data_IF_076090278806
#
_entry.id   IF_076090278806
#
_cell.length_a   1.000
_cell.length_b   1.000
_cell.length_c   1.000
_cell.angle_alpha   90.00
_cell.angle_beta   90.00
_cell.angle_gamma   90.00
#
_symmetry.space_group_name_H-M   'P 1'
#
loop_
_entity.id
_entity.type
_entity.pdbx_description
1 polymer ?
#
# COMPACT_ATOMS: atom_id res chain seq x y z
N UNK A 1 21.88 -1.72 -35.46
CA UNK A 1 22.22 -3.42 -35.28
C UNK A 1 21.59 -4.02 -36.29
N UNK A 2 22.66 -5.02 -36.81
CA UNK A 2 22.59 -5.12 -38.62
C UNK A 2 21.87 -6.43 -38.18
N UNK A 3 20.55 -6.63 -37.97
CA UNK A 3 20.13 -8.15 -38.14
C UNK A 3 20.48 -8.90 -39.12
N UNK A 4 21.28 -10.56 -39.23
CA UNK A 4 21.56 -11.52 -39.71
C UNK A 4 20.08 -12.06 -40.45
N UNK A 5 19.95 -12.03 -41.88
CA UNK A 5 18.68 -12.39 -42.54
C UNK A 5 19.48 -13.56 -43.40
N UNK A 6 20.18 -13.65 -43.33
CA UNK A 6 21.32 -15.36 -44.38
C UNK A 6 20.16 -16.29 -44.13
N UNK A 7 19.39 -16.51 -42.93
CA UNK A 7 18.50 -17.93 -42.80
C UNK A 7 17.37 -17.87 -43.51
N UNK A 8 17.17 -16.79 -44.33
CA UNK A 8 15.87 -16.34 -44.26
C UNK A 8 15.57 -16.66 -46.01
N UNK A 9 14.64 -17.51 -46.76
CA UNK A 9 14.49 -17.72 -48.16
C UNK A 9 14.42 -15.95 -48.23
N UNK A 10 15.25 -15.41 -49.60
CA UNK A 10 15.38 -14.61 -50.70
C UNK A 10 14.29 -13.38 -50.88
N UNK A 11 13.19 -14.29 -50.91
CA UNK A 11 11.62 -13.71 -51.60
C UNK A 11 10.81 -12.89 -49.80
N UNK A 12 11.83 -13.45 -48.73
CA UNK A 12 11.12 -13.15 -47.91
C UNK A 12 11.99 -11.89 -46.68
N UNK A 13 12.83 -11.52 -47.18
CA UNK A 13 13.93 -10.89 -46.64
C UNK A 13 13.65 -9.55 -46.50
N UNK A 14 12.79 -8.58 -47.53
CA UNK A 14 12.48 -7.65 -47.94
C UNK A 14 10.91 -7.35 -46.41
N UNK A 15 10.35 -7.86 -46.94
CA UNK A 15 9.94 -8.00 -46.28
C UNK A 15 9.89 -7.87 -44.33
N UNK A 16 10.45 -8.82 -44.05
CA UNK A 16 10.73 -8.92 -42.15
C UNK A 16 11.92 -8.30 -42.40
N UNK A 17 12.81 -7.62 -43.00
CA UNK A 17 13.29 -6.49 -42.62
C UNK A 17 12.89 -4.79 -42.18
N UNK A 18 11.62 -4.99 -43.29
CA UNK A 18 10.70 -3.85 -43.18
C UNK A 18 9.59 -3.74 -41.71
N UNK A 19 9.19 -5.27 -41.27
CA UNK A 19 8.75 -5.88 -40.08
C UNK A 19 9.60 -5.16 -38.72
N UNK A 20 11.07 -5.66 -39.04
CA UNK A 20 11.77 -5.64 -37.70
C UNK A 20 11.96 -4.35 -38.19
N UNK A 21 12.39 -3.13 -38.47
CA UNK A 21 12.27 -1.68 -38.56
C UNK A 21 11.14 -1.19 -38.10
N UNK A 22 10.16 -1.21 -38.01
CA UNK A 22 8.99 -0.85 -37.08
C UNK A 22 8.62 -1.18 -35.48
N UNK A 23 10.12 -1.98 -34.92
CA UNK A 23 10.08 -2.33 -33.86
C UNK A 23 10.89 -2.35 -33.29
N UNK A 24 11.17 -2.10 -31.68
CA UNK A 24 12.27 -2.09 -30.58
C UNK A 24 12.66 -3.52 -30.73
N UNK A 25 13.67 -3.72 -31.15
CA UNK A 25 14.52 -4.89 -30.51
C UNK A 25 14.17 -5.17 -29.07
N UNK A 26 13.91 -6.77 -28.50
CA UNK A 26 13.73 -7.19 -27.80
C UNK A 26 14.95 -6.56 -26.39
N UNK A 27 15.85 -6.49 -26.74
CA UNK A 27 17.13 -6.09 -25.78
C UNK A 27 17.01 -4.46 -25.59
N UNK A 28 15.98 -3.75 -26.95
CA UNK A 28 16.18 -2.37 -26.97
C UNK A 28 14.86 -1.79 -26.02
N UNK A 29 14.07 -2.90 -25.98
CA UNK A 29 12.49 -2.25 -25.21
C UNK A 29 13.10 -2.76 -23.69
N UNK A 30 13.83 -3.79 -23.53
CA UNK A 30 14.17 -4.06 -22.45
C UNK A 30 15.29 -3.39 -21.21
N UNK A 31 15.99 -2.88 -21.80
CA UNK A 31 16.78 -1.65 -21.61
C UNK A 31 15.85 -0.52 -20.98
N UNK A 32 15.12 0.14 -22.00
CA UNK A 32 14.30 1.14 -21.98
C UNK A 32 13.68 0.92 -20.71
N UNK A 33 12.73 -0.13 -20.35
CA UNK A 33 11.89 -0.27 -19.09
C UNK A 33 13.18 -0.91 -17.87
N UNK A 34 14.27 -1.49 -18.16
CA UNK A 34 14.90 -1.26 -16.52
C UNK A 34 15.41 0.08 -16.21
N UNK A 35 15.62 0.83 -17.07
CA UNK A 35 16.15 2.23 -17.15
C UNK A 35 15.39 2.84 -16.59
N UNK A 36 14.11 3.06 -16.63
CA UNK A 36 12.72 3.58 -15.73
C UNK A 36 12.06 3.24 -14.67
N UNK A 37 12.67 1.74 -14.13
CA UNK A 37 12.49 0.39 -13.15
C UNK A 37 13.08 0.86 -11.78
N UNK A 38 14.55 1.52 -11.96
CA UNK A 38 15.33 2.01 -10.45
C UNK A 38 14.91 3.44 -10.11
N UNK A 39 14.64 3.96 -10.85
CA UNK A 39 14.32 5.61 -10.54
C UNK A 39 13.00 5.14 -10.05
N UNK A 40 11.93 4.46 -10.16
CA UNK A 40 10.73 3.69 -9.73
C UNK A 40 10.85 3.45 -8.27
N UNK A 41 11.87 2.40 -8.39
CA UNK A 41 12.05 1.63 -7.14
C UNK A 41 12.29 2.89 -6.24
N UNK A 42 13.19 3.54 -6.14
CA UNK A 42 14.17 4.65 -5.05
C UNK A 42 12.91 5.42 -5.06
N UNK A 43 11.60 5.69 -5.77
CA UNK A 43 11.12 6.95 -5.28
C UNK A 43 9.72 6.05 -4.72
N UNK A 44 9.50 4.97 -5.21
CA UNK A 44 8.34 3.80 -4.30
C UNK A 44 8.96 3.71 -2.68
N UNK A 45 10.35 3.17 -2.66
CA UNK A 45 10.83 2.99 -1.22
C UNK A 45 10.80 4.43 -0.59
N UNK A 46 11.27 6.00 -0.95
CA UNK A 46 11.40 7.08 -0.38
C UNK A 46 9.91 7.28 0.49
N UNK A 47 8.53 6.97 -0.45
CA UNK A 47 7.21 7.46 -0.43
C UNK A 47 6.87 6.34 0.67
N UNK A 48 6.98 5.25 0.80
CA UNK A 48 6.66 4.35 1.58
C UNK A 48 7.21 4.46 2.30
N UNK A 49 8.72 5.29 2.95
CA UNK A 49 9.22 5.66 4.03
C UNK A 49 8.70 6.65 4.75
N UNK A 50 8.24 7.66 3.84
CA UNK A 50 7.74 9.05 4.32
C UNK A 50 6.50 8.99 4.70
N UNK A 51 5.61 7.51 4.19
CA UNK A 51 4.14 7.14 4.64
C UNK A 51 4.15 6.45 6.19
N UNK A 52 5.69 5.87 6.50
CA UNK A 52 5.60 5.16 7.94
C UNK A 52 6.42 6.36 8.86
N UNK A 53 6.90 6.74 8.53
CA UNK A 53 7.29 8.17 9.33
C UNK A 53 5.73 9.05 9.68
N UNK A 54 5.58 9.13 8.85
CA UNK A 54 4.12 9.59 9.11
C UNK A 54 3.46 9.10 10.22
N UNK A 55 2.88 7.35 9.97
CA UNK A 55 1.95 6.35 10.27
C UNK A 55 2.73 6.66 11.85
N UNK A 56 4.25 6.77 12.28
CA UNK A 56 4.46 6.03 13.28
C UNK A 56 4.52 7.45 14.19
N UNK A 57 4.48 9.15 13.74
CA UNK A 57 4.55 10.11 14.60
C UNK A 57 2.77 10.40 14.78
N UNK A 58 1.92 10.16 13.89
CA UNK A 58 0.17 10.04 14.49
C UNK A 58 0.50 8.98 15.25
N UNK A 59 1.08 7.74 15.13
CA UNK A 59 0.56 6.72 16.47
C UNK A 59 0.82 7.40 17.81
N UNK A 60 1.95 8.14 17.74
CA UNK A 60 2.69 8.71 19.31
C UNK A 60 1.79 10.12 19.66
N UNK A 61 1.25 10.55 18.49
CA UNK A 61 0.32 11.82 19.07
C UNK A 61 -1.18 11.54 19.50
N UNK A 62 -1.50 9.87 18.89
CA UNK A 62 -3.05 9.68 19.10
C UNK A 62 -2.89 9.01 20.15
N UNK A 63 -1.81 8.02 20.97
CA UNK A 63 -1.33 7.33 21.75
C UNK A 63 -2.10 5.67 21.18
N UNK A 64 -1.81 5.50 19.84
CA UNK A 64 -2.21 4.26 19.37
C UNK A 64 -1.69 3.44 19.47
N UNK A 65 -2.21 2.27 20.17
CA UNK A 65 -1.37 0.83 20.90
C UNK A 65 -0.34 -0.02 19.38
N UNK A 66 0.75 -0.12 20.22
CA UNK A 66 1.90 -0.91 18.65
C UNK A 66 1.12 -2.67 18.10
N UNK A 67 1.01 -2.59 16.78
CA UNK A 67 0.60 -3.67 16.69
C UNK A 67 1.62 -4.77 16.92
N UNK A 68 0.66 -5.95 16.64
CA UNK A 68 0.79 -7.36 17.07
C UNK A 68 0.74 -8.21 15.75
N UNK A 69 2.10 -8.82 15.47
CA UNK A 69 1.82 -9.56 14.14
C UNK A 69 3.81 -9.76 13.96
N UNK A 70 3.76 -10.87 12.67
CA UNK A 70 5.09 -10.52 11.76
C UNK A 70 5.74 -9.90 11.46
N UNK A 71 7.14 -9.51 11.38
CA UNK A 71 7.68 -7.84 11.30
C UNK A 71 7.26 -7.42 9.94
N UNK A 72 7.08 -8.06 8.98
CA UNK A 72 6.54 -7.48 7.65
C UNK A 72 5.24 -6.87 7.75
N UNK A 73 4.22 -7.49 8.65
CA UNK A 73 3.21 -6.79 8.63
C UNK A 73 2.59 -5.52 9.44
N UNK A 74 4.38 -5.68 10.33
CA UNK A 74 3.91 -4.28 11.36
C UNK A 74 3.82 -2.99 10.28
N UNK A 75 4.49 -2.94 9.38
CA UNK A 75 4.78 -1.65 8.69
C UNK A 75 3.69 -1.15 7.65
N UNK A 76 3.42 -2.90 7.06
CA UNK A 76 2.04 -2.47 6.38
C UNK A 76 0.67 -1.84 7.05
N UNK A 77 0.18 -2.32 8.52
CA UNK A 77 -0.73 -2.49 9.70
C UNK A 77 -0.68 -0.86 9.68
N UNK A 78 0.72 -0.74 10.14
CA UNK A 78 0.26 0.95 10.93
C UNK A 78 0.01 1.95 9.82
N UNK A 79 0.87 1.82 8.55
CA UNK A 79 0.16 2.44 7.87
C UNK A 79 -1.10 2.61 7.06
N UNK A 80 -1.43 1.05 6.78
CA UNK A 80 -2.91 0.94 6.77
C UNK A 80 -3.81 1.54 8.06
N UNK A 81 -3.31 1.22 9.16
CA UNK A 81 -4.20 2.15 10.30
C UNK A 81 -4.06 3.43 10.57
N UNK A 82 -3.52 4.13 9.80
CA UNK A 82 -3.21 5.07 9.90
C UNK A 82 -3.48 6.31 8.40
N UNK A 83 -3.62 5.48 7.36
CA UNK A 83 -4.45 6.10 6.31
C UNK A 83 -6.07 5.93 6.43
N UNK A 84 -6.20 4.56 6.82
CA UNK A 84 -7.87 4.59 7.23
C UNK A 84 -8.08 5.55 8.27
N UNK A 85 -7.56 5.53 9.18
CA UNK A 85 -7.92 6.47 10.49
C UNK A 85 -8.24 7.81 10.00
N UNK A 86 -7.42 8.33 8.81
CA UNK A 86 -7.06 9.35 8.49
C UNK A 86 -8.41 10.22 7.63
N UNK A 87 -8.85 8.46 6.70
CA UNK A 87 -9.67 8.56 5.69
C UNK A 87 -11.04 9.27 6.42
N UNK A 88 -11.30 8.27 7.94
CA UNK A 88 -12.41 7.78 8.44
C UNK A 88 -12.56 9.60 9.24
N UNK A 89 -11.51 9.90 10.10
CA UNK A 89 -11.84 11.37 10.17
C UNK A 89 -12.21 12.75 9.58
N UNK A 90 -11.52 12.33 8.24
CA UNK A 90 -11.81 13.68 7.23
C UNK A 90 -13.19 13.51 6.36
N UNK A 91 -14.08 12.21 6.62
CA UNK A 91 -15.18 12.21 5.96
C UNK A 91 -16.56 12.22 7.21
N UNK A 92 -16.22 11.48 8.24
CA UNK A 92 -16.86 11.41 9.39
C UNK A 92 -16.86 13.02 9.83
N UNK A 93 -16.05 13.21 10.46
CA UNK A 93 -15.64 14.50 11.33
C UNK A 93 -15.23 16.19 10.70
N UNK A 94 -14.53 16.02 9.85
CA UNK A 94 -14.36 17.22 9.25
C UNK A 94 -15.49 17.70 7.69
N UNK A 95 -15.74 16.74 7.02
CA UNK A 95 -16.61 16.82 5.83
C UNK A 95 -18.24 15.99 6.44
N UNK A 96 -18.40 15.01 7.43
CA UNK A 96 -19.47 14.51 7.96
C UNK A 96 -20.39 15.78 9.07
N UNK A 97 -20.54 14.72 9.96
CA UNK A 97 -21.74 15.27 10.78
C UNK A 97 -21.44 14.72 12.45
N UNK A 98 -20.20 14.22 12.08
CA UNK A 98 -19.83 13.32 13.26
C UNK A 98 -19.12 14.79 14.61
N UNK A 99 -19.24 14.48 16.29
CA UNK A 99 -19.01 15.17 16.77
C UNK A 99 -17.24 14.46 17.33
N UNK A 100 -16.77 15.52 18.22
CA UNK A 100 -15.94 14.84 19.49
C UNK A 100 -16.03 13.57 19.98
N UNK A 101 -17.51 13.60 20.47
CA UNK A 101 -17.71 12.16 21.48
C UNK A 101 -17.86 11.29 20.72
N UNK A 102 -18.42 11.26 19.10
CA UNK A 102 -18.89 10.50 18.20
C UNK A 102 -17.12 9.47 17.66
N UNK A 103 -16.22 10.52 17.50
CA UNK A 103 -15.01 10.48 17.17
C UNK A 103 -14.20 9.68 18.13
N UNK A 104 -13.85 9.89 19.17
CA UNK A 104 -13.23 9.30 20.57
C UNK A 104 -14.16 7.69 20.75
N UNK A 105 -15.27 7.58 20.88
CA UNK A 105 -15.86 6.16 21.09
C UNK A 105 -15.29 5.08 19.83
N UNK A 106 -15.14 5.64 18.75
CA UNK A 106 -14.68 5.00 17.54
C UNK A 106 -12.92 4.86 17.67
N UNK A 107 -12.31 5.78 18.11
CA UNK A 107 -10.71 5.56 18.29
C UNK A 107 -10.40 4.56 19.34
N UNK A 108 -11.43 4.28 20.81
CA UNK A 108 -11.54 4.02 21.53
C UNK A 108 -11.59 2.35 20.90
N UNK A 109 -12.36 2.28 20.05
CA UNK A 109 -12.76 0.68 18.98
C UNK A 109 -11.23 0.20 18.69
N UNK A 110 -11.09 1.67 18.18
CA UNK A 110 -9.60 1.21 17.24
C UNK A 110 -8.42 0.59 17.95
N UNK A 111 -8.23 1.56 19.04
CA UNK A 111 -6.97 1.02 20.06
C UNK A 111 -7.35 -0.48 20.50
N UNK A 112 -8.30 -0.86 20.49
CA UNK A 112 -8.65 -2.01 21.00
C UNK A 112 -8.02 -3.05 19.57
N UNK A 113 -8.15 -2.80 18.72
CA UNK A 113 -7.54 -3.84 17.58
C UNK A 113 -6.18 -3.67 17.15
N UNK A 114 -5.18 -4.80 17.77
CA UNK A 114 -3.60 -4.60 17.61
C UNK A 114 -3.21 -5.41 16.53
N UNK A 115 -3.78 -6.08 15.86
CA UNK A 115 -3.92 -7.36 14.87
C UNK A 115 -3.04 -6.35 13.77
N UNK A 116 -2.33 -6.61 13.28
CA UNK A 116 -1.71 -5.96 12.12
C UNK A 116 -2.16 -6.49 10.62
N UNK A 117 -2.70 -8.18 11.03
CA UNK A 117 -3.20 -8.53 9.65
C UNK A 117 -4.34 -7.99 9.49
N UNK A 118 -5.23 -7.90 10.51
CA UNK A 118 -6.88 -7.14 10.28
C UNK A 118 -6.77 -5.66 9.58
N UNK A 119 -5.72 -4.42 9.99
CA UNK A 119 -5.55 -3.37 9.34
C UNK A 119 -5.36 -2.89 8.07
N UNK A 120 -4.33 -4.52 7.37
CA UNK A 120 -4.31 -4.53 6.26
C UNK A 120 -5.45 -4.96 5.45
N UNK A 121 -6.10 -5.46 5.75
CA UNK A 121 -7.02 -6.34 5.42
C UNK A 121 -8.24 -5.26 4.92
N UNK A 122 -8.19 -4.34 5.48
CA UNK A 122 -9.47 -3.21 5.58
C UNK A 122 -8.48 -2.05 4.50
N UNK A 123 -7.38 -2.24 3.98
CA UNK A 123 -6.50 -1.07 3.44
C UNK A 123 -7.43 -0.02 2.57
N UNK A 124 -8.45 -1.15 1.42
CA UNK A 124 -9.09 -0.46 0.42
C UNK A 124 -10.72 -0.61 0.70
N UNK A 125 -10.53 -0.58 2.36
CA UNK A 125 -12.14 -0.18 2.60
C UNK A 125 -12.00 1.69 2.42
N UNK A 126 -13.52 2.17 2.64
CA UNK A 126 -13.43 3.67 2.64
C UNK A 126 -13.77 4.08 4.32
N UNK A 127 -13.34 5.47 4.68
CA UNK A 127 -13.18 5.66 5.73
C UNK A 127 -14.63 5.68 6.50
N UNK A 128 -15.63 5.99 5.60
CA UNK A 128 -17.03 5.89 6.37
C UNK A 128 -17.37 4.47 6.55
N UNK A 129 -16.55 3.38 6.62
CA UNK A 129 -17.08 2.21 6.68
C UNK A 129 -16.37 1.61 8.10
N UNK A 130 -15.15 2.47 8.55
CA UNK A 130 -14.48 2.03 9.24
C UNK A 130 -15.52 1.96 11.14
N UNK A 131 -16.15 2.61 11.28
CA UNK A 131 -17.09 1.88 12.07
C UNK A 131 -17.64 0.23 12.51
N UNK A 132 -18.37 0.39 10.92
CA UNK A 132 -18.87 -1.31 10.64
C UNK A 132 -17.97 -2.48 10.99
N UNK A 133 -16.59 -1.69 10.15
CA UNK A 133 -15.68 -2.67 10.35
C UNK A 133 -15.09 -3.09 11.78
N UNK A 134 -15.01 -2.21 12.50
CA UNK A 134 -14.61 -2.04 13.68
C UNK A 134 -15.79 -2.68 15.00
N UNK A 135 -16.82 -2.70 14.35
CA UNK A 135 -17.91 -3.40 15.18
C UNK A 135 -17.60 -4.94 14.89
N UNK A 136 -17.21 -5.27 13.50
CA UNK A 136 -17.22 -6.84 12.97
C UNK A 136 -15.77 -7.27 13.81
N UNK A 137 -15.43 -6.43 13.88
CA UNK A 137 -13.64 -7.45 14.30
C UNK A 137 -14.09 -8.31 15.70
N UNK A 138 -13.35 -9.40 15.68
CA UNK A 138 -13.32 -10.41 16.64
C UNK A 138 -12.57 -10.19 17.91
N UNK A 139 -12.65 -11.29 18.91
CA UNK A 139 -11.18 -11.60 19.83
C UNK A 139 -10.09 -11.93 19.63
N UNK A 140 -9.77 -12.09 18.14
CA UNK A 140 -8.71 -12.54 17.79
C UNK A 140 -7.91 -11.50 17.06
N UNK A 141 -8.35 -10.49 16.64
CA UNK A 141 -8.18 -9.18 16.18
C UNK A 141 -7.72 -8.22 17.20
N UNK A 142 -8.17 -8.57 18.71
CA UNK A 142 -7.97 -7.29 19.54
C UNK A 142 -6.27 -7.84 20.16
N UNK A 143 -5.94 -7.14 20.94
CA UNK A 143 -4.16 -7.63 21.36
C UNK A 143 -4.52 -8.48 22.49
N UNK A 144 -3.48 -8.89 22.84
CA UNK A 144 -3.33 -10.02 23.65
C UNK A 144 -2.98 -9.38 24.58
N UNK A 145 -4.12 -9.02 25.99
CA UNK A 145 -4.02 -8.14 27.59
C UNK A 145 -3.13 -9.05 28.36
N UNK A 146 -1.59 -8.99 28.00
CA UNK A 146 -1.05 -9.83 28.78
C UNK A 146 -0.98 -9.13 30.45
N UNK A 147 -1.67 -9.50 30.89
CA UNK A 147 -1.67 -8.78 32.55
C UNK A 147 -0.38 -8.76 32.94
N UNK A 148 0.75 -8.87 32.56
CA UNK A 148 2.20 -8.90 33.36
C UNK A 148 3.27 -8.34 32.23
N UNK A 149 2.77 -6.84 31.95
CA UNK A 149 3.51 -5.77 31.33
C UNK A 149 4.00 -4.45 32.66
#
# INVERSE_FOLDING_TARGET
MAHNLSDRPADRRAGFARWLAERDCTDCWKAARDADTESKEEWLAAKRAAEQEAAVAWAKQFDMPPLEGWAKALEWGERSRHQLMTAAHTELVVEGTWDEADWAELEEKARSITAAGWWIDQRDAEGTDLLELLNAASENDRGTENPFR
#
